data_IF_353016978801
#
_entry.id   IF_353016978801
#
_cell.length_a   1.000
_cell.length_b   1.000
_cell.length_c   1.000
_cell.angle_alpha   90.00
_cell.angle_beta   90.00
_cell.angle_gamma   90.00
#
_symmetry.space_group_name_H-M   'P 1'
#
loop_
_entity.id
_entity.type
_entity.pdbx_description
1 polymer ?
#
# COMPACT_ATOMS: atom_id res chain seq x y z
N UNK A 1 10.36 2.89 5.62
CA UNK A 1 9.39 2.99 5.08
C UNK A 1 8.84 1.54 4.85
N UNK A 2 9.64 0.68 4.18
CA UNK A 2 9.23 -0.52 3.84
C UNK A 2 8.87 -1.36 5.20
N UNK A 3 9.89 -1.49 6.20
CA UNK A 3 10.26 -2.10 7.19
C UNK A 3 8.87 -1.48 8.57
N UNK A 4 8.11 -0.43 8.62
CA UNK A 4 7.50 0.27 8.96
C UNK A 4 6.02 -0.17 8.03
N UNK A 5 5.56 -0.16 6.85
CA UNK A 5 4.93 -0.92 6.28
C UNK A 5 4.65 -2.14 6.45
N UNK A 6 5.48 -3.18 6.40
CA UNK A 6 5.72 -4.59 6.38
C UNK A 6 5.07 -4.62 7.76
N UNK A 7 5.84 -4.09 9.32
CA UNK A 7 4.88 -4.55 10.41
C UNK A 7 3.23 -4.36 10.43
N UNK A 8 3.16 -2.82 9.86
CA UNK A 8 1.87 -2.98 9.95
C UNK A 8 0.85 -3.67 9.54
N UNK A 9 1.03 -4.35 7.95
CA UNK A 9 0.66 -5.46 7.31
C UNK A 9 0.66 -6.45 8.35
N UNK A 10 1.70 -7.00 8.93
CA UNK A 10 1.78 -7.96 9.97
C UNK A 10 0.95 -8.24 11.32
N UNK A 11 0.76 -6.69 11.77
CA UNK A 11 -0.14 -6.27 13.05
C UNK A 11 -1.58 -6.74 12.17
N UNK A 12 -2.05 -5.94 11.07
CA UNK A 12 -3.08 -6.47 10.70
C UNK A 12 -3.69 -7.61 10.99
N UNK A 13 -2.61 -8.43 10.06
CA UNK A 13 -3.28 -9.83 9.82
C UNK A 13 -3.25 -10.44 11.47
N UNK A 14 -2.28 -9.86 12.14
CA UNK A 14 -2.53 -10.62 13.92
C UNK A 14 -3.68 -9.93 14.40
N UNK A 15 -3.89 -9.31 14.43
CA UNK A 15 -5.23 -8.48 14.70
C UNK A 15 -6.34 -9.70 14.18
N UNK A 16 -6.77 -10.15 12.76
CA UNK A 16 -7.70 -11.11 11.96
C UNK A 16 -7.01 -12.11 12.70
N UNK A 17 -6.21 -12.80 12.73
CA UNK A 17 -6.51 -14.26 13.28
C UNK A 17 -6.70 -14.43 15.01
N UNK A 18 -6.38 -12.61 16.00
CA UNK A 18 -7.53 -12.56 17.07
C UNK A 18 -8.62 -12.46 17.21
N UNK A 19 -9.73 -12.93 15.69
CA UNK A 19 -10.85 -12.12 15.91
C UNK A 19 -11.27 -10.77 16.35
N UNK A 20 -10.12 -9.85 16.48
CA UNK A 20 -10.45 -8.34 16.28
C UNK A 20 -10.52 -7.71 15.61
N UNK A 21 -11.33 -6.59 15.97
CA UNK A 21 -11.70 -5.36 14.73
C UNK A 21 -10.34 -4.92 13.92
N UNK A 22 -10.02 -5.08 12.56
CA UNK A 22 -8.97 -5.08 11.80
C UNK A 22 -9.33 -4.04 10.51
N UNK A 23 -10.26 -3.47 10.46
CA UNK A 23 -10.97 -3.00 8.68
C UNK A 23 -10.16 -2.20 8.87
N UNK A 24 -9.95 -0.64 9.61
CA UNK A 24 -9.45 0.63 9.91
C UNK A 24 -8.07 0.54 9.30
N UNK A 25 -7.08 -0.97 9.95
CA UNK A 25 -6.13 -1.40 9.94
C UNK A 25 -5.50 -1.89 8.74
N UNK A 26 -6.37 -2.43 7.98
CA UNK A 26 -6.37 -2.79 6.55
C UNK A 26 -6.57 -1.71 5.34
N UNK A 27 -7.57 -0.87 5.62
CA UNK A 27 -7.67 0.47 5.02
C UNK A 27 -6.31 1.24 5.18
N UNK A 28 -5.22 1.02 6.45
CA UNK A 28 -4.17 1.77 6.21
C UNK A 28 -3.15 1.21 5.48
N UNK A 29 -3.21 -0.46 5.71
CA UNK A 29 -2.36 -0.89 4.82
C UNK A 29 -2.56 -0.37 3.26
N UNK A 30 -3.95 -0.83 3.01
CA UNK A 30 -3.88 -0.62 1.26
C UNK A 30 -4.03 0.88 0.86
N UNK A 31 -3.98 1.60 1.88
CA UNK A 31 -3.92 3.01 1.50
C UNK A 31 -2.91 3.99 1.20
N UNK A 32 -1.46 3.01 2.10
CA UNK A 32 -0.18 3.56 2.35
C UNK A 32 0.73 2.44 1.82
N UNK A 33 0.86 1.83 1.99
CA UNK A 33 1.67 0.09 1.53
C UNK A 33 2.02 0.79 -0.23
N UNK A 34 1.01 0.24 -1.07
CA UNK A 34 1.38 0.77 -2.37
C UNK A 34 2.03 2.01 -2.77
N UNK A 35 1.65 3.10 -2.16
CA UNK A 35 2.33 3.98 -2.50
C UNK A 35 3.55 4.27 -2.05
N UNK A 36 3.95 3.79 -0.91
CA UNK A 36 5.11 3.80 -0.45
C UNK A 36 6.38 2.79 -1.26
N UNK A 37 5.70 1.28 -1.98
CA UNK A 37 6.64 0.95 -3.01
C UNK A 37 6.48 1.41 -4.52
N UNK A 38 5.68 2.28 -4.49
CA UNK A 38 5.68 2.67 -6.21
C UNK A 38 6.82 4.21 -5.75
N UNK A 39 6.94 4.58 -4.63
CA UNK A 39 8.49 5.41 -4.53
C UNK A 39 9.46 4.68 -4.89
N UNK A 40 9.02 3.52 -3.82
CA UNK A 40 11.22 2.64 -3.47
C UNK A 40 11.19 1.91 -4.90
N UNK A 41 10.07 1.40 -5.35
CA UNK A 41 10.58 0.78 -7.00
C UNK A 41 10.94 1.94 -7.77
N UNK A 42 10.18 3.03 -8.13
CA UNK A 42 11.03 4.59 -8.95
C UNK A 42 12.41 4.95 -8.60
N UNK A 43 12.74 4.64 -7.46
CA UNK A 43 14.14 5.09 -6.71
C UNK A 43 14.85 3.82 -6.98
N UNK A 44 14.72 2.58 -7.03
CA UNK A 44 15.43 1.29 -7.49
C UNK A 44 15.76 1.13 -8.96
N UNK A 45 14.43 1.91 -9.92
CA UNK A 45 14.70 1.90 -11.11
C UNK A 45 16.06 3.15 -11.92
N UNK A 46 16.03 4.49 -11.16
CA UNK A 46 16.43 5.45 -11.21
C UNK A 46 17.96 5.18 -10.92
N UNK A 47 18.29 4.62 -9.31
CA UNK A 47 19.70 4.18 -9.39
C UNK A 47 20.27 2.88 -10.13
N UNK A 48 19.23 2.49 -10.87
CA UNK A 48 20.03 1.26 -11.76
C UNK A 48 20.61 2.11 -13.44
N UNK A 49 20.01 3.69 -13.61
CA UNK A 49 19.83 4.12 -14.47
C UNK A 49 19.19 3.51 -15.56
N UNK A 50 19.94 3.65 -16.94
CA UNK A 50 19.31 2.95 -18.62
C UNK A 50 18.65 1.94 -18.46
N UNK A 51 19.75 1.51 -17.51
CA UNK A 51 19.41 -0.46 -17.59
C UNK A 51 18.24 -0.80 -16.51
N UNK A 52 17.62 -0.29 -15.84
CA UNK A 52 16.46 -0.44 -14.71
C UNK A 52 15.22 0.21 -16.08
N UNK A 53 15.28 0.69 -16.80
CA UNK A 53 14.55 0.92 -17.54
C UNK A 53 14.48 0.03 -18.81
N UNK A 54 15.19 -0.48 -18.87
CA UNK A 54 14.79 -1.90 -20.34
C UNK A 54 13.90 -3.07 -19.40
N UNK A 55 13.54 -4.13 -19.83
CA UNK A 55 13.03 -5.08 -20.16
C UNK A 55 13.73 -6.13 -19.31
N UNK A 56 15.47 -6.12 -19.44
CA UNK A 56 16.51 -7.10 -19.21
C UNK A 56 16.26 -6.88 -17.74
N UNK A 57 15.63 -6.18 -16.79
CA UNK A 57 15.35 -6.02 -15.28
C UNK A 57 13.77 -6.66 -15.25
N UNK A 58 13.49 -6.71 -13.63
CA UNK A 58 12.59 -6.66 -14.01
C UNK A 58 11.73 -5.88 -12.94
N UNK A 59 12.36 -4.70 -12.88
CA UNK A 59 11.89 -3.52 -12.13
C UNK A 59 10.88 -2.81 -12.76
N UNK A 60 10.87 -2.62 -13.88
CA UNK A 60 10.06 -2.10 -14.48
C UNK A 60 8.23 -2.49 -14.19
N UNK A 61 8.45 -4.05 -15.09
CA UNK A 61 7.20 -4.81 -14.21
C UNK A 61 7.14 -4.39 -13.06
N UNK A 62 7.69 -4.40 -11.76
CA UNK A 62 7.52 -4.18 -10.65
C UNK A 62 6.78 -2.95 -10.80
N UNK A 63 7.19 -2.14 -11.23
CA UNK A 63 6.36 -0.77 -11.06
C UNK A 63 5.05 -0.69 -11.77
N UNK A 64 4.71 -0.93 -13.12
CA UNK A 64 3.58 -1.10 -13.68
C UNK A 64 2.68 -2.12 -12.64
N UNK A 65 3.01 -3.23 -11.77
CA UNK A 65 2.11 -4.20 -11.03
C UNK A 65 1.78 -3.67 -9.93
N UNK A 66 2.84 -2.97 -9.42
CA UNK A 66 2.58 -2.04 -8.29
C UNK A 66 1.65 -0.74 -8.19
N UNK A 67 1.65 -0.23 -9.31
CA UNK A 67 0.53 0.89 -9.85
C UNK A 67 -0.95 -0.04 -9.75
N UNK A 68 -0.85 -0.89 -10.09
CA UNK A 68 -2.03 -1.75 -10.52
C UNK A 68 -3.05 -2.05 -9.26
N UNK A 69 -2.32 -1.67 -7.61
CA UNK A 69 -2.55 -1.94 -6.23
C UNK A 69 -3.08 -0.45 -5.87
N UNK A 70 -2.85 0.58 -6.91
CA UNK A 70 -3.49 1.79 -6.33
C UNK A 70 -4.62 1.75 -7.01
N UNK A 71 -4.65 0.92 -7.50
CA UNK A 71 -6.46 1.08 -8.32
C UNK A 71 -7.36 -0.04 -8.04
N UNK A 72 -6.92 -0.96 -7.92
CA UNK A 72 -7.52 -2.29 -7.38
C UNK A 72 -8.17 -2.68 -5.75
N UNK A 73 -9.30 -2.60 -5.64
CA UNK A 73 -9.71 -3.45 -4.27
C UNK A 73 -9.67 -1.95 -3.48
N UNK A 74 -9.87 -0.64 -3.80
CA UNK A 74 -10.89 0.86 -3.54
C UNK A 74 -9.28 1.37 -3.86
N UNK A 75 -8.97 2.23 -4.30
CA UNK A 75 -8.13 3.49 -3.89
C UNK A 75 -7.62 4.33 -2.81
N UNK A 76 -6.52 4.45 -2.96
CA UNK A 76 -6.14 5.46 -1.24
C UNK A 76 -7.01 6.45 -0.86
N UNK A 77 -7.81 7.09 -1.93
CA UNK A 77 -8.84 8.41 -1.09
C UNK A 77 -9.91 7.36 -0.76
N UNK A 78 -10.19 5.97 -1.35
CA UNK A 78 -11.65 5.18 -0.35
C UNK A 78 -11.33 4.36 0.60
N UNK A 79 -9.76 4.33 1.10
CA UNK A 79 -9.58 3.63 2.10
C UNK A 79 -9.44 5.47 2.89
N UNK A 80 -8.73 6.32 2.67
CA UNK A 80 -8.82 7.39 3.25
C UNK A 80 -10.51 7.52 3.86
N UNK A 81 -11.47 7.31 3.39
CA UNK A 81 -12.88 7.45 3.84
C UNK A 81 -12.84 6.39 4.95
N UNK A 82 -12.52 5.22 4.95
CA UNK A 82 -13.15 4.14 5.57
C UNK A 82 -12.01 4.28 6.95
N UNK A 83 -11.21 5.07 7.00
CA UNK A 83 -10.26 5.23 8.20
C UNK A 83 -11.23 6.41 8.42
N UNK A 84 -11.21 7.45 8.07
CA UNK A 84 -12.31 8.67 8.60
C UNK A 84 -13.25 8.18 8.96
N UNK A 85 -13.79 7.34 8.89
CA UNK A 85 -15.64 6.32 9.17
C UNK A 85 -15.11 6.15 10.57
N UNK A 86 -13.98 5.45 10.33
CA UNK A 86 -13.40 4.82 11.81
C UNK A 86 -13.04 5.67 13.06
N UNK A 87 -12.49 6.43 12.73
CA UNK A 87 -12.20 7.64 13.56
C UNK A 87 -13.46 8.44 14.22
N UNK A 88 -14.10 8.94 13.49
CA UNK A 88 -15.40 9.85 13.65
C UNK A 88 -16.51 9.42 13.71
N UNK A 89 -16.78 8.37 13.30
CA UNK A 89 -18.41 7.42 13.01
C UNK A 89 -18.65 7.93 11.62
N UNK A 90 -20.14 7.03 11.06
CA UNK A 90 -19.85 7.23 9.60
C UNK A 90 -21.31 8.62 9.44
N UNK A 91 -21.43 8.86 10.51
CA UNK A 91 -22.59 10.08 10.51
C UNK A 91 -21.70 11.50 10.14
N UNK A 92 -19.93 11.53 10.06
CA UNK A 92 -19.77 12.82 10.06
C UNK A 92 -19.13 12.57 8.55
N UNK A 93 -19.04 11.55 7.82
CA UNK A 93 -18.32 11.21 6.93
C UNK A 93 -18.90 9.95 5.57
#
# INVERSE_FOLDING_TARGET
WLEMARWHCLRTLWLRDQNRPHNAEAAVCKGMVPEICVDVIRDCLVLHGHYGYTQDLPIEQRLRDVCGQLIADGTPQIQKIIIARHLYGREFV
#
